data_IF_985942176677
#
_entry.id   IF_985942176677
#
_cell.length_a   1.000
_cell.length_b   1.000
_cell.length_c   1.000
_cell.angle_alpha   90.00
_cell.angle_beta   90.00
_cell.angle_gamma   90.00
#
_symmetry.space_group_name_H-M   'P 1'
#
loop_
_entity.id
_entity.type
_entity.pdbx_description
1 polymer ?
#
# COMPACT_ATOMS: atom_id res chain seq x y z
N UNK A 1 4.80 4.42 -12.03
CA UNK A 1 5.93 3.28 -11.59
C UNK A 1 4.96 2.36 -10.76
N UNK A 2 4.76 1.01 -11.25
CA UNK A 2 3.92 -0.20 -10.84
C UNK A 2 4.65 -1.12 -9.74
N UNK A 3 5.55 -0.92 -9.83
CA UNK A 3 7.10 -1.70 -9.23
C UNK A 3 7.81 -0.90 -8.02
N UNK A 4 8.06 -1.28 -6.94
CA UNK A 4 9.05 -1.00 -5.81
C UNK A 4 10.45 -1.43 -6.43
N UNK A 5 11.83 -0.63 -6.05
CA UNK A 5 12.76 -0.87 -5.95
C UNK A 5 13.61 -0.60 -4.92
N UNK A 6 14.85 -1.46 -5.14
CA UNK A 6 15.81 -1.25 -3.53
C UNK A 6 16.68 -0.34 -4.73
N UNK A 7 17.11 0.94 -4.15
CA UNK A 7 18.31 1.78 -4.17
C UNK A 7 19.46 1.51 -2.91
N UNK A 8 20.83 2.04 -3.38
CA UNK A 8 21.99 2.46 -2.14
C UNK A 8 21.96 3.49 -2.39
N UNK A 9 22.06 4.61 -1.78
CA UNK A 9 22.31 6.01 -1.27
C UNK A 9 23.65 6.28 -0.72
N UNK A 10 24.67 6.91 -1.38
CA UNK A 10 26.13 7.21 -1.03
C UNK A 10 25.87 9.01 -1.10
N UNK A 11 25.76 9.70 0.09
CA UNK A 11 25.89 10.96 0.44
C UNK A 11 27.35 11.91 -0.11
N UNK A 12 27.38 12.77 -0.76
CA UNK A 12 28.99 13.16 -0.49
C UNK A 12 29.01 13.90 0.46
N UNK A 13 31.03 13.65 0.88
CA UNK A 13 31.19 14.56 2.18
C UNK A 13 30.91 16.18 2.58
N UNK A 14 30.98 17.06 1.79
CA UNK A 14 30.32 18.27 1.69
C UNK A 14 29.25 18.58 2.42
N UNK A 15 28.03 17.78 1.57
CA UNK A 15 26.54 17.72 2.07
C UNK A 15 26.45 17.19 3.59
N UNK A 16 27.35 15.85 4.08
CA UNK A 16 27.08 15.81 5.22
C UNK A 16 28.47 16.85 6.48
N UNK A 17 28.95 17.90 5.93
CA UNK A 17 30.17 18.33 6.84
C UNK A 17 29.28 19.16 7.47
N UNK A 18 29.40 18.78 9.33
CA UNK A 18 28.61 19.51 10.25
C UNK A 18 27.14 18.97 10.36
N UNK A 19 26.35 18.43 10.03
CA UNK A 19 25.78 17.84 9.59
C UNK A 19 25.03 16.53 9.73
N UNK A 20 23.61 16.35 10.53
CA UNK A 20 23.20 14.57 10.83
C UNK A 20 22.14 14.23 9.27
N UNK A 21 22.08 13.46 8.58
CA UNK A 21 21.13 13.13 7.73
C UNK A 21 19.90 12.26 8.61
N UNK A 22 18.86 13.32 8.26
CA UNK A 22 17.15 12.81 9.11
C UNK A 22 16.36 12.46 7.90
N UNK A 23 15.50 11.50 8.34
CA UNK A 23 14.10 10.74 7.54
C UNK A 23 13.07 11.60 8.05
N UNK A 24 12.66 12.42 7.20
CA UNK A 24 11.41 12.69 7.57
C UNK A 24 10.10 12.33 7.09
N UNK A 25 8.96 11.92 8.04
CA UNK A 25 8.20 10.99 7.39
C UNK A 25 7.01 12.32 7.23
N UNK A 26 6.64 12.42 5.84
CA UNK A 26 5.98 13.56 5.48
C UNK A 26 4.26 13.26 5.69
N UNK A 27 3.96 11.90 6.04
CA UNK A 27 2.55 11.74 6.04
C UNK A 27 2.54 11.96 7.25
N UNK A 28 3.47 11.52 8.40
CA UNK A 28 3.24 11.61 10.25
C UNK A 28 3.82 12.79 10.65
N UNK A 29 4.51 13.49 10.02
CA UNK A 29 5.34 14.37 10.08
C UNK A 29 6.58 14.67 11.52
N UNK A 30 6.59 12.71 11.48
CA UNK A 30 7.72 12.17 12.67
C UNK A 30 9.11 12.48 11.66
N UNK A 31 10.44 12.80 12.62
CA UNK A 31 11.65 13.02 12.22
C UNK A 31 12.52 11.57 13.08
N UNK A 32 13.35 11.38 12.15
CA UNK A 32 14.09 10.01 12.41
C UNK A 32 15.69 10.42 12.30
N UNK A 33 16.60 10.61 13.13
CA UNK A 33 18.07 10.86 12.59
C UNK A 33 18.57 9.17 12.01
N UNK A 34 19.29 9.21 11.30
CA UNK A 34 19.58 8.00 10.76
C UNK A 34 21.06 7.99 10.85
N UNK A 35 21.29 6.49 11.41
CA UNK A 35 22.83 6.32 12.19
C UNK A 35 23.58 5.59 10.80
N UNK A 36 24.28 6.34 10.18
CA UNK A 36 25.12 6.11 8.96
C UNK A 36 26.39 6.03 9.46
N UNK A 37 27.21 4.83 9.08
CA UNK A 37 28.40 4.59 9.59
C UNK A 37 29.38 5.37 8.63
N UNK A 38 30.51 6.23 8.71
CA UNK A 38 31.47 6.91 8.09
C UNK A 38 31.66 6.40 6.56
N UNK A 39 31.08 6.67 5.55
CA UNK A 39 31.32 6.02 4.50
C UNK A 39 30.07 4.98 3.75
N UNK A 40 29.52 4.58 4.97
CA UNK A 40 28.57 3.60 4.53
C UNK A 40 27.43 4.23 3.49
N UNK A 41 26.52 3.31 2.83
CA UNK A 41 25.19 3.75 1.68
C UNK A 41 23.90 3.37 2.48
N UNK A 42 22.97 4.26 2.33
CA UNK A 42 21.72 3.92 3.42
C UNK A 42 21.09 3.22 2.19
N UNK A 43 21.07 2.16 2.73
CA UNK A 43 19.62 1.35 1.88
C UNK A 43 18.14 1.71 2.17
N UNK A 44 17.52 1.67 1.21
CA UNK A 44 16.29 1.86 0.48
C UNK A 44 15.10 1.01 -0.03
N UNK A 45 14.27 0.14 0.63
CA UNK A 45 13.33 -0.41 -0.24
C UNK A 45 12.02 -0.06 -0.71
N UNK A 46 12.22 0.93 -1.33
CA UNK A 46 10.37 1.30 -1.92
C UNK A 46 9.49 0.87 -2.58
N UNK A 47 8.48 1.41 -1.90
CA UNK A 47 7.35 0.39 -2.63
C UNK A 47 6.99 1.23 -3.88
N UNK A 48 5.89 0.76 -4.84
CA UNK A 48 5.16 1.83 -6.03
C UNK A 48 5.15 3.33 -5.70
N UNK A 49 5.34 4.14 -6.28
CA UNK A 49 4.92 5.54 -6.25
C UNK A 49 5.77 5.74 -4.40
N UNK A 50 6.68 5.38 -3.67
CA UNK A 50 7.26 5.77 -2.38
C UNK A 50 8.09 6.90 -2.66
N UNK A 51 8.05 7.73 -2.14
CA UNK A 51 9.41 8.66 -1.83
C UNK A 51 9.71 8.68 -0.10
N UNK A 52 10.93 9.22 -0.27
CA UNK A 52 11.51 9.79 1.11
C UNK A 52 12.35 11.05 1.31
N UNK A 53 12.08 11.65 1.90
CA UNK A 53 12.76 12.95 2.34
C UNK A 53 13.21 12.96 3.46
N UNK A 54 15.06 12.81 2.74
CA UNK A 54 15.96 12.78 3.58
C UNK A 54 17.04 14.83 3.80
N UNK A 55 16.59 15.09 4.90
CA UNK A 55 16.99 16.41 5.34
C UNK A 55 18.42 16.44 5.99
N UNK A 56 19.49 17.00 5.57
CA UNK A 56 20.36 17.59 6.15
C UNK A 56 20.92 18.53 7.41
N UNK A 57 20.58 18.22 8.92
CA UNK A 57 20.63 19.08 9.59
C UNK A 57 21.70 19.07 10.81
N UNK A 58 21.85 20.06 11.60
CA UNK A 58 22.99 20.38 12.42
C UNK A 58 22.85 19.43 13.83
N UNK A 59 21.42 19.93 13.92
CA UNK A 59 21.06 18.94 15.43
C UNK A 59 20.97 17.59 15.12
N UNK A 60 21.49 16.89 16.16
CA UNK A 60 22.00 15.89 16.42
C UNK A 60 21.10 14.81 17.57
N UNK A 61 20.48 15.40 18.04
CA UNK A 61 19.99 14.65 19.63
C UNK A 61 17.99 14.61 18.82
N UNK A 62 17.50 13.30 19.14
CA UNK A 62 16.08 13.14 18.54
C UNK A 62 16.14 11.64 18.44
N UNK A 63 14.55 11.19 17.62
CA UNK A 63 14.33 9.69 17.57
C UNK A 63 15.66 9.21 16.12
N UNK A 64 16.08 8.18 16.56
CA UNK A 64 17.00 7.43 15.63
C UNK A 64 16.11 6.25 15.09
N UNK A 65 16.40 6.16 13.48
CA UNK A 65 15.63 5.40 12.75
C UNK A 65 16.11 4.26 13.09
N UNK A 66 15.38 3.31 13.92
CA UNK A 66 15.40 1.69 13.92
C UNK A 66 15.46 1.33 12.54
N UNK A 67 16.53 0.15 11.99
CA UNK A 67 16.20 0.29 10.65
C UNK A 67 14.87 -0.07 10.44
N UNK A 68 14.61 0.52 8.91
CA UNK A 68 12.94 -0.31 8.05
C UNK A 68 13.08 -1.88 8.75
N UNK A 69 12.02 -2.15 8.97
CA UNK A 69 11.14 -3.59 9.14
C UNK A 69 12.23 -4.59 8.05
N UNK A 70 12.72 -5.61 8.48
CA UNK A 70 13.53 -6.18 7.21
C UNK A 70 12.39 -6.78 6.41
N UNK A 71 12.82 -6.09 4.76
CA UNK A 71 11.76 -7.12 3.77
C UNK A 71 11.01 -8.50 4.28
N UNK A 72 9.57 -8.79 4.54
CA UNK A 72 9.63 -9.96 4.86
C UNK A 72 10.50 -11.43 3.96
N UNK A 73 10.95 -11.97 5.15
CA UNK A 73 12.10 -13.25 4.34
C UNK A 73 11.00 -14.30 5.19
N UNK A 74 11.55 -14.89 4.36
CA UNK A 74 10.99 -16.75 4.56
C UNK A 74 9.67 -16.83 3.50
N UNK A 75 8.95 -18.39 3.69
CA UNK A 75 7.96 -18.94 2.61
C UNK A 75 6.93 -17.94 2.83
N UNK A 76 6.01 -17.48 1.68
CA UNK A 76 4.90 -16.54 1.79
C UNK A 76 3.81 -17.89 1.74
N UNK A 77 2.73 -17.42 2.49
CA UNK A 77 1.89 -18.03 2.51
C UNK A 77 0.36 -17.33 1.67
N UNK A 78 0.02 -17.51 0.91
CA UNK A 78 -1.10 -16.82 -0.20
C UNK A 78 -2.57 -17.06 1.36
N UNK A 79 -2.72 -15.76 1.05
CA UNK A 79 -5.02 -16.01 0.96
C UNK A 79 -5.37 -16.06 0.27
N UNK A 80 -6.26 -16.89 0.22
CA UNK A 80 -7.44 -17.29 -0.50
C UNK A 80 -8.52 -16.97 -0.01
N UNK A 81 -9.76 -17.40 -0.96
CA UNK A 81 -11.22 -16.92 -0.36
C UNK A 81 -11.64 -15.79 0.49
N UNK A 82 -12.03 -14.87 0.07
CA UNK A 82 -12.53 -13.54 0.30
C UNK A 82 -13.67 -13.23 0.02
N UNK A 83 -14.57 -12.87 1.07
CA UNK A 83 -15.80 -12.00 1.25
C UNK A 83 -15.88 -10.90 0.80
N UNK A 84 -16.39 -10.25 -0.20
CA UNK A 84 -15.97 -9.32 -0.63
C UNK A 84 -17.52 -9.04 -0.98
N UNK A 85 -17.65 -7.22 -0.03
CA UNK A 85 -18.78 -6.31 -0.56
C UNK A 85 -18.43 -5.26 -1.40
N UNK A 86 -19.41 -4.93 -2.02
CA UNK A 86 -19.10 -3.83 -2.86
C UNK A 86 -20.08 -2.84 -3.12
N UNK A 87 -19.56 -1.53 -2.28
CA UNK A 87 -20.46 -0.45 -2.34
C UNK A 87 -20.45 0.89 -3.79
N UNK A 88 -21.09 0.38 -5.05
CA UNK A 88 -21.32 0.88 -5.83
C UNK A 88 -21.39 2.52 -5.96
N UNK A 89 -20.96 3.72 -6.42
CA UNK A 89 -21.30 4.76 -6.51
C UNK A 89 -22.34 5.41 -6.54
N UNK A 90 -23.26 4.75 -7.32
CA UNK A 90 -24.99 4.64 -7.59
C UNK A 90 -25.33 4.01 -6.67
N UNK A 91 -25.24 3.76 -5.36
CA UNK A 91 -26.06 3.20 -4.51
C UNK A 91 -26.09 1.93 -4.41
N UNK A 92 -25.80 0.94 -5.40
CA UNK A 92 -25.93 -0.61 -5.63
C UNK A 92 -24.83 -1.21 -4.59
N UNK A 93 -25.66 -2.02 -3.52
CA UNK A 93 -24.71 -2.34 -2.65
C UNK A 93 -25.03 -4.37 -3.13
N UNK A 94 -23.97 -5.05 -3.54
CA UNK A 94 -24.00 -6.28 -3.35
C UNK A 94 -22.93 -7.30 -2.16
N UNK A 95 -23.06 -8.22 -2.70
CA UNK A 95 -21.84 -9.22 -1.44
C UNK A 95 -21.47 -10.42 -2.59
N UNK A 96 -20.18 -10.77 -2.76
CA UNK A 96 -19.86 -12.03 -3.33
C UNK A 96 -18.52 -12.65 -3.01
N UNK A 97 -18.30 -13.71 -2.76
CA UNK A 97 -17.05 -14.33 -2.68
C UNK A 97 -16.15 -14.10 -3.99
N UNK A 98 -14.90 -14.47 -3.42
CA UNK A 98 -13.86 -14.44 -4.34
C UNK A 98 -12.55 -15.07 -3.98
N UNK A 99 -12.62 -16.48 -4.31
CA UNK A 99 -11.47 -17.43 -4.19
C UNK A 99 -10.17 -17.19 -4.69
N UNK A 100 -10.00 -16.18 -5.54
CA UNK A 100 -8.84 -15.29 -5.78
C UNK A 100 -8.92 -13.83 -6.05
N UNK A 101 -8.04 -13.40 -5.74
CA UNK A 101 -7.88 -11.47 -5.72
C UNK A 101 -7.50 -11.63 -7.29
N UNK A 102 -7.88 -10.51 -8.28
CA UNK A 102 -7.92 -10.50 -9.61
C UNK A 102 -7.64 -8.80 -9.70
N UNK A 103 -6.88 -7.97 -10.68
CA UNK A 103 -7.41 -7.00 -10.95
C UNK A 103 -8.83 -6.80 -11.67
N UNK A 104 -9.75 -5.83 -11.27
CA UNK A 104 -10.90 -5.64 -12.05
C UNK A 104 -11.25 -5.49 -13.11
N UNK A 105 -10.04 -4.77 -13.69
CA UNK A 105 -10.28 -4.57 -15.08
C UNK A 105 -10.17 -5.69 -16.24
N UNK A 106 -10.03 -6.74 -15.64
CA UNK A 106 -9.84 -8.07 -15.92
C UNK A 106 -11.18 -9.36 -15.69
N UNK A 107 -11.98 -8.45 -14.99
CA UNK A 107 -13.05 -9.02 -15.04
C UNK A 107 -14.38 -8.07 -15.63
N UNK A 108 -15.00 -8.59 -16.08
CA UNK A 108 -16.15 -8.09 -17.27
C UNK A 108 -17.18 -7.38 -16.28
N UNK A 109 -17.52 -7.97 -15.11
CA UNK A 109 -18.86 -7.45 -14.42
C UNK A 109 -18.09 -6.02 -13.39
N UNK A 110 -17.15 -6.13 -13.34
CA UNK A 110 -15.77 -5.04 -12.37
C UNK A 110 -15.75 -3.89 -13.62
N UNK A 111 -15.13 -3.85 -14.40
CA UNK A 111 -14.04 -3.42 -15.30
C UNK A 111 -14.81 -2.22 -15.00
N UNK A 112 -15.64 -1.69 -15.17
CA UNK A 112 -16.24 -0.05 -14.59
C UNK A 112 -16.85 0.12 -13.68
N UNK A 113 -16.25 -0.45 -12.95
CA UNK A 113 -16.66 -0.72 -11.07
C UNK A 113 -16.17 0.71 -10.61
N UNK A 114 -17.09 1.34 -9.64
CA UNK A 114 -16.48 2.83 -8.99
C UNK A 114 -17.05 2.78 -8.08
N UNK A 115 -16.59 2.98 -6.61
CA UNK A 115 -16.88 2.74 -5.16
C UNK A 115 -16.25 2.26 -4.22
N UNK A 116 -16.26 1.68 -3.26
CA UNK A 116 -15.94 1.26 -1.84
C UNK A 116 -15.91 -0.28 -2.22
N UNK A 117 -15.19 -1.22 -1.93
CA UNK A 117 -15.12 -2.95 -2.24
C UNK A 117 -14.12 -2.96 -0.62
N UNK A 118 -15.00 -3.88 0.32
CA UNK A 118 -14.78 -4.14 1.22
C UNK A 118 -14.05 -5.76 1.01
N UNK A 119 -12.75 -5.80 1.20
CA UNK A 119 -12.46 -7.52 1.31
C UNK A 119 -12.22 -7.46 2.98
N UNK A 120 -13.02 -8.95 3.40
CA UNK A 120 -12.90 -9.78 4.26
C UNK A 120 -12.30 -10.73 4.63
N UNK A 121 -11.36 -10.83 5.49
CA UNK A 121 -11.14 -12.66 6.14
C UNK A 121 -10.74 -12.87 7.70
N UNK A 122 -10.86 -14.00 8.25
CA UNK A 122 -10.63 -14.71 9.23
C UNK A 122 -9.60 -15.09 9.24
N UNK A 123 -8.25 -15.35 9.51
CA UNK A 123 -6.98 -16.21 10.00
C UNK A 123 -6.83 -16.45 11.68
N UNK A 124 -6.20 -17.16 11.96
CA UNK A 124 -5.54 -17.65 13.00
C UNK A 124 -4.24 -17.73 12.94
N UNK A 125 -3.82 -17.12 13.71
CA UNK A 125 -1.97 -17.51 13.66
C UNK A 125 -1.64 -17.73 15.25
N UNK A 126 -0.53 -18.59 14.66
CA UNK A 126 0.34 -19.39 16.08
C UNK A 126 1.54 -18.58 16.26
N UNK A 127 1.91 -17.70 15.49
CA UNK A 127 3.08 -16.75 15.59
C UNK A 127 2.64 -15.53 14.78
N UNK A 128 3.21 -14.07 15.71
CA UNK A 128 3.15 -13.09 14.89
C UNK A 128 3.71 -13.43 13.49
N UNK A 129 2.96 -12.64 12.61
CA UNK A 129 3.18 -12.67 11.03
C UNK A 129 3.48 -11.25 9.83
N UNK A 130 4.17 -10.95 9.11
CA UNK A 130 3.77 -10.24 8.29
C UNK A 130 2.60 -10.10 7.49
N UNK A 131 1.98 -9.24 7.05
CA UNK A 131 1.02 -9.20 6.07
C UNK A 131 1.06 -8.36 4.91
N UNK A 132 1.17 -8.77 3.94
CA UNK A 132 1.26 -7.94 2.59
C UNK A 132 0.31 -7.93 2.01
N UNK A 133 0.12 -6.63 1.34
CA UNK A 133 -1.65 -7.22 0.17
C UNK A 133 -1.24 -7.20 -0.89
N UNK A 134 0.12 -7.42 -1.57
CA UNK A 134 0.61 -7.46 -2.49
C UNK A 134 0.37 -6.24 -3.65
N UNK A 135 -0.27 -6.30 -4.91
CA UNK A 135 -0.79 -4.75 -5.56
C UNK A 135 -2.29 -4.67 -4.99
N UNK A 136 -2.31 -3.36 -4.98
CA UNK A 136 -3.74 -3.03 -4.65
C UNK A 136 -3.90 -1.42 -5.54
N UNK A 137 -4.54 -1.34 -6.76
CA UNK A 137 -4.85 -0.48 -7.13
C UNK A 137 -6.20 0.79 -6.63
N UNK A 138 -5.87 1.50 -6.05
CA UNK A 138 -7.00 2.63 -5.23
C UNK A 138 -5.91 3.33 -4.03
N UNK A 139 -7.12 4.02 -3.52
CA UNK A 139 -6.57 3.66 -1.73
C UNK A 139 -6.97 3.03 -0.88
N UNK A 140 -6.15 2.12 -0.11
CA UNK A 140 -6.51 1.31 0.69
C UNK A 140 -6.89 1.52 2.46
N UNK A 141 -7.33 1.16 3.42
CA UNK A 141 -7.44 1.00 4.32
C UNK A 141 -7.23 -0.54 5.07
N UNK A 142 -6.35 -1.08 6.36
CA UNK A 142 -6.66 -2.00 6.59
C UNK A 142 -7.35 -1.74 7.89
N UNK A 143 -8.76 -2.78 8.29
CA UNK A 143 -8.49 -3.03 10.05
C UNK A 143 -8.18 -4.38 10.47
N UNK A 144 -7.60 -3.96 11.28
CA UNK A 144 -7.16 -5.74 12.32
C UNK A 144 -8.32 -5.76 13.31
N UNK A 145 -9.37 -6.57 13.74
CA UNK A 145 -9.84 -6.71 15.00
C UNK A 145 -10.39 -5.31 15.20
N UNK A 146 -11.24 -4.68 14.12
CA UNK A 146 -11.89 -3.34 14.26
C UNK A 146 -10.85 -2.63 14.29
N UNK A 147 -9.53 -2.69 14.78
CA UNK A 147 -8.62 -1.42 14.75
C UNK A 147 -7.98 -0.84 13.58
N UNK A 148 -8.05 0.77 12.94
CA UNK A 148 -7.72 0.84 11.74
C UNK A 148 -6.07 0.89 12.18
N UNK A 149 -5.77 0.45 10.91
CA UNK A 149 -4.11 0.96 10.40
C UNK A 149 -3.81 1.54 9.57
N UNK A 150 -4.52 2.42 9.55
CA UNK A 150 -4.63 3.62 8.25
C UNK A 150 -4.44 3.53 6.94
N UNK A 151 -4.91 4.48 6.56
CA UNK A 151 -5.29 4.38 4.68
C UNK A 151 -3.80 4.75 4.28
N UNK A 152 -3.71 4.08 3.23
CA UNK A 152 -2.35 4.24 2.32
C UNK A 152 -2.38 4.00 0.53
N UNK A 153 -1.66 4.96 -0.21
CA UNK A 153 -2.22 5.02 -1.40
C UNK A 153 -1.16 4.97 -2.45
N UNK A 154 0.00 4.61 -1.28
CA UNK A 154 1.13 4.63 -2.60
C UNK A 154 2.61 3.68 -1.19
N UNK A 155 3.65 3.42 -1.70
CA UNK A 155 4.44 2.32 -1.20
C UNK A 155 3.77 1.02 -1.25
N UNK A 156 4.77 0.22 -0.02
CA UNK A 156 4.47 -1.26 0.64
C UNK A 156 3.28 -1.45 1.37
N UNK A 157 2.30 -2.34 0.98
CA UNK A 157 1.72 -2.39 1.67
C UNK A 157 1.83 -3.66 3.06
N UNK A 158 2.25 -3.37 3.96
CA UNK A 158 3.04 -4.35 4.93
C UNK A 158 2.45 -4.25 5.92
N UNK A 159 2.28 -4.95 6.72
CA UNK A 159 1.33 -4.69 8.12
C UNK A 159 1.76 -5.70 8.90
N UNK A 160 1.99 -5.58 10.44
CA UNK A 160 2.25 -6.69 11.72
C UNK A 160 0.61 -7.10 12.15
N UNK A 161 0.81 -8.69 12.07
CA UNK A 161 -0.78 -9.21 12.27
C UNK A 161 0.23 -10.22 13.42
N UNK A 162 -0.67 -9.94 15.20
CA UNK A 162 0.01 -11.04 16.18
C UNK A 162 -0.54 -11.97 16.15
N UNK A 163 -0.31 -13.06 16.92
CA UNK A 163 -0.86 -14.70 17.22
C UNK A 163 -2.29 -14.15 17.69
N UNK A 164 -2.57 -15.25 17.18
CA UNK A 164 -3.90 -15.50 17.79
C UNK A 164 -5.24 -15.09 16.38
N UNK A 165 -6.08 -15.15 16.81
CA UNK A 165 -7.48 -14.62 15.51
C UNK A 165 -7.27 -13.29 15.17
N UNK A 166 -7.12 -12.99 13.81
CA UNK A 166 -6.76 -11.76 13.36
C UNK A 166 -8.50 -11.74 12.50
N UNK A 167 -9.01 -10.97 12.28
CA UNK A 167 -10.49 -10.63 11.22
C UNK A 167 -9.90 -9.71 10.19
N UNK A 168 -9.60 -9.52 9.43
CA UNK A 168 -9.28 -8.65 8.48
C UNK A 168 -10.23 -8.46 7.86
N UNK A 169 -10.22 -6.76 7.47
CA UNK A 169 -11.10 -5.84 6.79
C UNK A 169 -10.55 -4.65 6.03
N UNK A 170 -10.56 -5.33 4.61
CA UNK A 170 -9.66 -4.25 4.05
C UNK A 170 -10.27 -3.29 3.24
N UNK A 171 -11.06 -2.09 3.11
CA UNK A 171 -11.60 -1.49 2.64
C UNK A 171 -10.65 -0.29 1.51
N UNK A 172 -10.84 -0.55 -0.22
CA UNK A 172 -10.36 -0.29 -1.44
C UNK A 172 -11.50 1.22 -2.03
N UNK A 173 -11.10 2.08 -2.03
CA UNK A 173 -11.42 3.34 -2.69
C UNK A 173 -11.00 3.14 -4.11
N UNK A 174 -11.92 2.58 -4.98
CA UNK A 174 -11.57 2.49 -6.36
C UNK A 174 -11.83 4.24 -7.36
N UNK A 175 -10.90 4.16 -7.98
CA UNK A 175 -11.06 5.53 -8.60
C UNK A 175 -12.05 5.59 -9.82
N UNK A 176 -12.77 6.31 -10.28
CA UNK A 176 -13.63 6.94 -11.19
C UNK A 176 -13.89 6.63 -12.59
N UNK A 177 -12.08 6.72 -13.04
CA UNK A 177 -12.05 6.84 -14.42
C UNK A 177 -12.75 6.01 -15.21
N UNK A 178 -12.65 4.23 -15.02
CA UNK A 178 -13.31 3.56 -15.90
C UNK A 178 -14.49 3.53 -16.09
N UNK A 179 -15.12 3.97 -15.18
CA UNK A 179 -17.07 4.02 -14.49
C UNK A 179 -17.35 5.87 -15.10
N UNK A 180 -16.42 6.44 -15.37
CA UNK A 180 -16.17 7.91 -16.23
C UNK A 180 -17.02 7.38 -17.80
N UNK A 181 -16.20 6.50 -18.27
CA UNK A 181 -16.38 5.99 -19.50
C UNK A 181 -17.28 5.37 -20.10
N UNK A 182 -17.99 4.63 -19.24
CA UNK A 182 -19.54 4.32 -19.32
C UNK A 182 -20.97 5.64 -19.57
N UNK A 183 -20.58 6.54 -19.24
CA UNK A 183 -21.13 7.59 -19.10
C UNK A 183 -21.45 8.07 -20.23
N UNK A 184 -22.68 8.08 -21.02
CA UNK A 184 -23.10 9.03 -22.63
C UNK A 184 -23.64 10.28 -22.02
N UNK A 185 -23.99 10.73 -21.48
CA UNK A 185 -24.46 12.04 -21.31
C UNK A 185 -24.12 12.34 -19.58
N UNK A 186 -23.29 13.35 -19.11
CA UNK A 186 -23.06 13.86 -17.98
C UNK A 186 -22.84 15.11 -18.00
N UNK A 187 -23.68 16.34 -17.36
CA UNK A 187 -23.69 17.69 -17.34
C UNK A 187 -22.67 17.92 -16.75
N UNK A 188 -22.21 17.58 -16.00
CA UNK A 188 -20.69 17.76 -15.20
C UNK A 188 -19.42 17.06 -15.62
N UNK A 189 -19.60 16.15 -15.95
CA UNK A 189 -18.68 14.95 -16.78
C UNK A 189 -18.60 15.35 -18.33
N UNK A 190 -19.13 16.06 -18.78
CA UNK A 190 -18.92 16.17 -20.22
C UNK A 190 -17.07 16.10 -20.75
N UNK A 191 -16.61 17.47 -19.70
CA UNK A 191 -15.20 17.33 -20.42
C UNK A 191 -14.38 16.01 -20.31
N UNK A 192 -14.84 14.98 -19.03
CA UNK A 192 -14.70 13.56 -19.01
C UNK A 192 -15.00 12.78 -19.56
N UNK A 193 -15.74 12.68 -20.61
CA UNK A 193 -16.68 11.84 -21.33
C UNK A 193 -16.67 12.20 -22.91
N UNK A 194 -15.66 13.28 -23.09
CA UNK A 194 -15.12 13.55 -24.40
C UNK A 194 -14.51 12.42 -25.20
N UNK A 195 -14.24 12.42 -26.64
CA UNK A 195 -14.26 11.32 -27.38
C UNK A 195 -12.53 11.10 -26.58
N UNK A 196 -11.56 11.93 -26.78
CA UNK A 196 -10.35 12.27 -26.29
C UNK A 196 -9.89 10.97 -25.00
N UNK A 197 -10.62 11.02 -24.21
CA UNK A 197 -10.94 10.30 -22.49
C UNK A 197 -11.26 8.78 -22.73
N UNK A 198 -12.05 9.12 -23.46
CA UNK A 198 -12.41 7.59 -24.04
C UNK A 198 -11.52 6.31 -24.40
N UNK A 199 -10.94 6.75 -25.29
CA UNK A 199 -9.82 6.06 -25.52
C UNK A 199 -8.87 6.09 -24.47
N UNK A 200 -8.54 6.79 -23.54
CA UNK A 200 -7.84 6.65 -22.62
C UNK A 200 -7.79 4.42 -22.36
N UNK A 201 -6.96 3.88 -22.17
CA UNK A 201 -7.07 2.62 -21.77
C UNK A 201 -7.71 2.45 -20.63
N UNK A 202 -8.19 1.46 -20.13
CA UNK A 202 -8.69 1.04 -18.71
C UNK A 202 -7.91 0.64 -17.92
N UNK A 203 -8.12 1.34 -16.82
CA UNK A 203 -6.65 1.17 -15.43
C UNK A 203 -6.99 0.17 -14.75
N UNK A 204 -6.40 0.23 -14.28
CA UNK A 204 -6.19 -1.38 -12.96
C UNK A 204 -7.08 -0.59 -11.97
N UNK A 205 -7.63 -1.83 -11.12
CA UNK A 205 -8.24 -1.59 -10.02
C UNK A 205 -8.50 -2.44 -8.97
N UNK A 206 -8.63 -2.18 -7.49
CA UNK A 206 -9.26 -3.26 -6.49
C UNK A 206 -8.02 -3.72 -6.16
N UNK A 207 -8.12 -5.00 -5.43
CA UNK A 207 -7.02 -5.43 -4.79
C UNK A 207 -6.72 -6.94 -5.68
N UNK A 208 -5.93 -6.27 -6.54
CA UNK A 208 -4.91 -7.47 -7.32
C UNK A 208 -4.21 -8.34 -6.64
N UNK A 209 -3.67 -8.01 -5.56
CA UNK A 209 -2.41 -9.23 -4.80
C UNK A 209 -1.73 -9.99 -5.63
N UNK A 210 -1.06 -10.81 -4.89
CA UNK A 210 -1.24 -11.89 -4.36
C UNK A 210 -0.90 -11.19 -2.73
N UNK A 211 -2.67 -11.37 -2.01
CA UNK A 211 -2.02 -10.93 -0.09
C UNK A 211 -1.92 -12.38 0.10
N UNK A 212 -0.19 -12.31 1.12
CA UNK A 212 0.19 -12.85 1.81
C UNK A 212 0.93 -12.86 3.31
N UNK A 213 0.72 -13.84 3.72
CA UNK A 213 1.50 -13.88 5.14
C UNK A 213 2.83 -14.65 5.08
N UNK A 214 4.04 -13.98 6.11
CA UNK A 214 5.14 -14.74 5.72
C UNK A 214 5.97 -14.66 7.84
N UNK A 215 6.78 -15.46 7.62
CA UNK A 215 7.43 -15.01 9.12
C UNK A 215 7.75 -13.64 9.47
N UNK A 216 7.73 -13.30 10.75
CA UNK A 216 8.76 -11.96 11.07
C UNK A 216 10.15 -12.92 11.27
N UNK A 217 10.91 -12.23 10.66
CA UNK A 217 12.51 -12.53 11.23
C UNK A 217 12.50 -12.55 12.98
N UNK A 218 12.94 -13.66 13.51
CA UNK A 218 12.70 -13.32 15.29
C UNK A 218 14.12 -12.27 15.21
N UNK A 219 13.79 -11.28 15.95
CA UNK A 219 14.49 -10.70 16.64
C UNK A 219 15.89 -11.15 17.15
N UNK A 220 16.76 -10.97 16.43
CA UNK A 220 18.40 -11.54 17.02
C UNK A 220 18.57 -11.30 18.43
N UNK A 221 18.67 -12.66 18.93
CA UNK A 221 19.42 -12.54 20.29
C UNK A 221 20.39 -11.72 20.63
#
# INVERSE_FOLDING_TARGET
>A
MEEGYSLELSFAPEIMAGKWPWLWDVVTGERYRLELPAGAALKLDLGPADSKLIVFDKKKEGKVFSAMPAAPAGEKQRLTRWSVEWQHIDGTNTKSEMEELRDLKEIPAYVSFSGIIIYRKTINLESGKFLDLGKVYGVSELSVNGVSQGAQWYGKRIFNLEKGENRLEITVTATMGNYLKTLTKNPVGQYWTNEKRKDQPIQSMGMAGPVTICSRPEAGQ
#
